data_IF_147348943177
#
_entry.id   IF_147348943177
#
_cell.length_a   1.000
_cell.length_b   1.000
_cell.length_c   1.000
_cell.angle_alpha   90.00
_cell.angle_beta   90.00
_cell.angle_gamma   90.00
#
_symmetry.space_group_name_H-M   'P 1'
#
loop_
_entity.id
_entity.type
_entity.pdbx_description
1 polymer ?
#
# COMPACT_ATOMS: atom_id res chain seq x y z
N UNK A 1 14.64 36.12 13.00
CA UNK A 1 15.51 35.36 13.88
C UNK A 1 14.97 35.73 15.15
N UNK A 2 15.06 34.47 15.56
CA UNK A 2 14.46 34.02 17.00
C UNK A 2 13.72 32.90 16.66
N UNK A 3 14.15 31.65 16.42
CA UNK A 3 14.66 30.87 17.24
C UNK A 3 14.18 29.95 18.10
N UNK A 4 13.32 28.80 17.78
CA UNK A 4 12.98 27.78 19.14
C UNK A 4 12.97 26.69 18.29
N UNK A 5 14.58 26.44 19.47
CA UNK A 5 15.26 25.05 19.63
C UNK A 5 13.84 23.97 20.04
N UNK A 6 14.08 22.64 19.10
CA UNK A 6 13.75 21.59 19.45
C UNK A 6 14.63 20.56 19.40
N UNK A 7 15.11 20.05 20.53
CA UNK A 7 16.17 18.90 20.14
C UNK A 7 16.17 18.31 21.94
N UNK A 8 14.87 17.27 21.54
CA UNK A 8 15.54 16.26 22.84
C UNK A 8 14.61 14.85 21.83
N UNK A 9 15.66 14.19 21.69
CA UNK A 9 14.56 12.78 21.03
C UNK A 9 14.51 11.75 22.10
N UNK A 10 14.04 10.77 21.66
CA UNK A 10 13.91 9.42 21.91
C UNK A 10 13.63 7.81 20.56
N UNK A 11 14.28 7.16 20.63
CA UNK A 11 14.17 6.44 19.46
C UNK A 11 12.55 5.31 20.15
N UNK A 12 12.39 4.63 19.53
CA UNK A 12 11.32 3.74 19.85
C UNK A 12 11.83 2.24 19.52
N UNK A 13 11.24 1.70 20.57
CA UNK A 13 11.25 -0.09 20.40
C UNK A 13 9.97 -0.83 20.60
N UNK A 14 8.49 -0.59 20.09
CA UNK A 14 8.15 -1.82 20.56
C UNK A 14 6.76 -2.42 19.40
N UNK A 15 7.06 -3.16 19.08
CA UNK A 15 6.43 -3.72 17.71
C UNK A 15 5.09 -4.63 18.38
N UNK A 16 3.82 -5.07 17.56
CA UNK A 16 3.05 -5.35 17.21
C UNK A 16 1.89 -4.41 18.00
N UNK A 17 0.82 -3.51 17.48
CA UNK A 17 -0.03 -3.40 17.06
C UNK A 17 -0.69 -2.86 16.27
N UNK A 18 -1.52 -3.27 15.20
CA UNK A 18 -2.22 -3.18 14.30
C UNK A 18 -2.83 -4.54 13.36
N UNK A 19 -3.48 -5.61 14.61
CA UNK A 19 -4.78 -6.29 13.71
C UNK A 19 -5.29 -6.72 14.90
N UNK A 20 -6.67 -6.31 14.01
CA UNK A 20 -7.99 -6.43 15.12
C UNK A 20 -9.00 -5.18 15.08
N UNK A 21 -9.06 -4.06 14.11
CA UNK A 21 -10.36 -3.75 14.47
C UNK A 21 -11.60 -4.37 13.78
N UNK A 22 -11.86 -5.34 14.47
CA UNK A 22 -13.04 -5.82 14.21
C UNK A 22 -14.36 -5.56 14.61
N UNK A 23 -14.74 -4.48 13.94
CA UNK A 23 -16.61 -3.89 13.93
C UNK A 23 -16.98 -4.37 12.62
N UNK A 24 -16.81 -5.74 11.85
CA UNK A 24 -17.05 -6.13 10.33
C UNK A 24 -17.90 -7.55 11.35
N UNK A 25 -17.65 -7.96 12.40
CA UNK A 25 -18.58 -8.82 12.42
C UNK A 25 -18.95 -9.65 13.93
N UNK A 26 -20.61 -7.82 13.94
CA UNK A 26 -21.11 -8.16 15.47
C UNK A 26 -21.80 -9.49 15.44
N UNK A 27 -21.60 -10.14 16.06
CA UNK A 27 -22.18 -11.94 16.34
C UNK A 27 -21.49 -13.71 16.08
N UNK A 28 -19.77 -13.87 15.86
CA UNK A 28 -19.41 -14.46 15.79
C UNK A 28 -19.42 -14.61 17.81
N UNK A 29 -19.46 -15.28 18.21
CA UNK A 29 -19.71 -15.32 19.68
C UNK A 29 -17.86 -16.35 19.51
N UNK A 30 -17.12 -15.23 20.54
CA UNK A 30 -15.41 -15.98 21.27
C UNK A 30 -15.56 -17.27 21.26
N UNK A 31 -16.46 -18.38 21.53
CA UNK A 31 -16.91 -19.62 21.54
C UNK A 31 -16.96 -20.60 20.42
N UNK A 32 -16.89 -20.36 18.76
CA UNK A 32 -16.19 -20.09 17.77
C UNK A 32 -15.11 -20.59 17.06
N UNK A 33 -14.57 -19.56 17.41
CA UNK A 33 -13.22 -18.83 17.25
C UNK A 33 -11.95 -19.46 18.14
N UNK A 34 -12.22 -20.18 19.11
CA UNK A 34 -11.79 -20.91 20.12
C UNK A 34 -11.57 -22.52 19.32
N UNK A 35 -12.94 -23.27 19.46
CA UNK A 35 -12.56 -24.42 18.34
C UNK A 35 -12.08 -24.60 17.09
N UNK A 36 -12.22 -23.76 16.42
CA UNK A 36 -11.66 -23.40 14.94
C UNK A 36 -9.90 -23.59 14.81
N UNK A 37 -9.28 -22.94 15.96
CA UNK A 37 -8.00 -22.74 16.33
C UNK A 37 -7.75 -23.82 17.03
N UNK A 38 -8.65 -25.17 17.73
CA UNK A 38 -8.20 -26.10 18.59
C UNK A 38 -8.26 -27.42 17.31
N UNK A 39 -9.31 -27.26 16.57
CA UNK A 39 -9.75 -28.27 15.39
C UNK A 39 -8.28 -28.30 14.56
N UNK A 40 -8.01 -26.94 13.93
CA UNK A 40 -6.87 -26.83 13.11
C UNK A 40 -5.55 -27.03 13.28
N UNK A 41 -4.98 -26.87 14.78
CA UNK A 41 -3.86 -27.34 15.44
C UNK A 41 -2.83 -28.78 15.70
N UNK A 42 -4.24 -30.04 15.61
CA UNK A 42 -3.35 -30.94 15.52
C UNK A 42 -3.02 -31.64 14.26
N UNK A 43 -3.99 -31.49 12.99
CA UNK A 43 -3.25 -31.15 11.82
C UNK A 43 -2.10 -30.66 11.10
N UNK A 44 -1.93 -29.28 11.41
CA UNK A 44 -0.57 -28.77 11.61
C UNK A 44 0.82 -29.40 12.14
N UNK A 45 0.33 -29.92 13.76
CA UNK A 45 1.09 -30.63 14.30
C UNK A 45 1.74 -32.25 13.58
N UNK A 46 0.86 -32.73 13.14
CA UNK A 46 1.04 -34.15 12.80
C UNK A 46 1.88 -33.98 11.46
N UNK A 47 1.38 -32.69 10.51
CA UNK A 47 2.02 -32.37 9.47
C UNK A 47 3.48 -32.00 9.54
N UNK A 48 3.27 -31.48 10.45
CA UNK A 48 5.51 -30.46 10.68
C UNK A 48 6.04 -32.05 11.13
N UNK A 49 5.03 -32.77 12.01
CA UNK A 49 6.04 -33.74 12.97
C UNK A 49 6.50 -34.92 11.90
N UNK A 50 5.48 -34.96 10.40
CA UNK A 50 5.73 -35.91 9.13
C UNK A 50 6.96 -35.17 8.05
N UNK A 51 7.42 -33.77 8.50
CA UNK A 51 7.85 -33.34 7.23
C UNK A 51 9.42 -33.36 8.27
N UNK A 52 9.67 -33.11 9.36
CA UNK A 52 10.70 -33.51 9.90
C UNK A 52 11.08 -34.53 11.28
N UNK A 53 11.28 -35.62 11.97
CA UNK A 53 11.14 -36.36 12.83
C UNK A 53 12.07 -35.68 13.95
N UNK A 54 12.85 -35.14 13.54
CA UNK A 54 14.35 -34.24 14.46
C UNK A 54 13.79 -33.05 15.27
N UNK A 55 12.55 -32.34 14.71
CA UNK A 55 11.91 -31.07 15.75
C UNK A 55 11.36 -31.73 16.83
N UNK A 56 10.67 -32.63 16.93
CA UNK A 56 9.92 -33.42 18.39
C UNK A 56 10.71 -34.03 19.34
N UNK A 57 12.35 -34.55 18.98
CA UNK A 57 13.38 -34.32 19.68
C UNK A 57 13.85 -32.92 20.48
N UNK A 58 13.98 -32.08 19.85
CA UNK A 58 14.36 -30.85 20.05
C UNK A 58 13.29 -30.05 21.32
N UNK A 59 12.09 -30.17 21.06
CA UNK A 59 11.03 -29.55 22.30
C UNK A 59 11.16 -29.92 23.29
N UNK A 60 11.26 -31.55 23.47
CA UNK A 60 11.55 -32.67 24.64
C UNK A 60 13.08 -31.81 25.42
N UNK A 61 14.13 -31.18 24.85
CA UNK A 61 15.55 -31.05 25.19
C UNK A 61 15.57 -29.41 25.69
N UNK A 62 14.31 -28.85 24.93
CA UNK A 62 14.86 -27.15 25.77
C UNK A 62 13.74 -27.30 27.18
N UNK A 63 12.78 -28.16 27.49
CA UNK A 63 11.72 -28.13 28.59
C UNK A 63 13.29 -28.17 29.93
N UNK A 64 14.03 -29.23 29.99
CA UNK A 64 14.56 -29.82 30.54
C UNK A 64 15.84 -28.56 31.03
N UNK A 65 16.48 -27.82 29.32
CA UNK A 65 17.70 -26.55 30.04
C UNK A 65 17.05 -25.10 30.50
N UNK A 66 15.94 -24.50 30.35
CA UNK A 66 15.70 -23.51 31.19
C UNK A 66 15.40 -23.56 32.73
N UNK A 67 14.93 -24.95 33.17
CA UNK A 67 15.20 -25.13 34.44
C UNK A 67 16.33 -25.32 35.17
N UNK A 68 17.43 -25.31 34.32
CA UNK A 68 18.61 -24.96 34.99
C UNK A 68 19.77 -23.91 35.22
N UNK A 69 18.92 -23.02 33.82
CA UNK A 69 19.21 -21.22 34.57
C UNK A 69 19.01 -20.17 34.88
N UNK A 70 17.70 -20.97 35.63
CA UNK A 70 17.30 -20.73 36.49
C UNK A 70 18.01 -20.20 38.09
N UNK A 71 18.82 -21.25 38.07
CA UNK A 71 19.83 -21.51 39.81
C UNK A 71 21.26 -20.83 39.25
N UNK A 72 21.46 -20.59 37.85
CA UNK A 72 22.83 -19.90 38.05
C UNK A 72 23.11 -18.47 38.17
N UNK A 73 21.79 -17.50 38.22
CA UNK A 73 22.06 -16.03 38.10
C UNK A 73 22.15 -15.13 39.76
N UNK A 74 22.32 -15.81 40.62
CA UNK A 74 22.48 -15.21 41.65
C UNK A 74 24.18 -15.19 42.76
N UNK A 75 24.86 -15.01 41.68
CA UNK A 75 26.45 -14.57 41.97
C UNK A 75 26.99 -14.01 40.47
N UNK A 76 27.36 -13.12 41.18
CA UNK A 76 29.06 -12.04 41.05
C UNK A 76 28.51 -10.90 40.21
N UNK A 77 28.16 -10.03 40.83
CA UNK A 77 27.75 -8.60 41.09
C UNK A 77 29.46 -7.64 41.71
N UNK A 78 30.39 -7.42 41.05
CA UNK A 78 31.17 -5.99 41.35
C UNK A 78 32.32 -5.58 40.32
N UNK A 79 32.81 -4.41 39.81
CA UNK A 79 34.27 -3.92 39.51
C UNK A 79 34.27 -4.01 38.58
N UNK A 80 34.54 -3.19 37.34
CA UNK A 80 35.38 -2.12 37.48
C UNK A 80 34.96 -0.87 36.34
N UNK A 81 35.22 0.35 36.82
CA UNK A 81 35.51 1.87 36.15
C UNK A 81 36.25 2.00 35.13
N UNK A 82 36.10 2.88 34.34
CA UNK A 82 37.17 3.91 33.61
C UNK A 82 38.00 3.21 32.37
N UNK A 83 37.60 4.46 31.62
CA UNK A 83 38.70 4.65 30.86
C UNK A 83 38.91 3.90 29.11
N UNK A 84 38.86 5.30 28.20
CA UNK A 84 38.81 5.14 26.67
C UNK A 84 39.28 4.62 25.24
N UNK A 85 38.67 4.69 24.60
CA UNK A 85 38.59 4.50 22.90
C UNK A 85 40.46 4.15 22.57
N UNK A 86 40.26 2.79 22.61
CA UNK A 86 41.01 2.07 21.39
C UNK A 86 40.38 2.02 20.31
N UNK A 87 40.75 2.37 19.20
CA UNK A 87 40.51 1.66 17.87
C UNK A 87 41.19 0.38 17.55
N UNK A 88 40.38 -0.65 17.47
CA UNK A 88 40.70 -1.82 17.07
C UNK A 88 40.46 -2.61 16.00
N UNK A 89 41.02 -2.51 15.04
CA UNK A 89 41.02 -3.20 13.82
C UNK A 89 41.25 -4.50 14.09
N UNK A 90 39.55 -5.22 13.80
CA UNK A 90 39.49 -6.62 13.48
C UNK A 90 39.27 -7.25 12.58
N UNK A 91 39.89 -8.57 12.12
CA UNK A 91 39.73 -9.30 11.00
C UNK A 91 38.78 -9.81 11.18
N UNK A 92 38.01 -9.71 10.04
CA UNK A 92 36.46 -10.38 9.78
C UNK A 92 36.90 -11.91 9.51
N UNK A 93 36.48 -12.94 10.58
CA UNK A 93 36.39 -14.13 10.41
C UNK A 93 34.88 -14.68 9.98
N UNK A 94 34.35 -14.93 8.52
CA UNK A 94 33.65 -15.37 8.13
C UNK A 94 32.99 -17.03 8.65
N UNK A 95 31.76 -16.68 9.18
CA UNK A 95 31.14 -18.14 9.67
C UNK A 95 30.65 -18.54 8.57
N UNK A 96 30.52 -19.70 8.30
CA UNK A 96 29.54 -20.36 7.04
C UNK A 96 27.96 -20.25 7.53
N UNK A 97 27.07 -19.40 7.14
CA UNK A 97 25.83 -19.72 7.06
C UNK A 97 24.91 -20.51 6.78
N UNK A 98 24.31 -21.96 6.83
CA UNK A 98 23.59 -22.98 6.52
C UNK A 98 22.22 -22.84 6.16
N UNK A 99 21.90 -22.51 4.54
CA UNK A 99 21.28 -22.40 4.06
C UNK A 99 19.75 -23.01 3.93
N UNK A 100 19.70 -24.17 4.78
CA UNK A 100 18.11 -24.72 5.19
C UNK A 100 17.11 -24.63 5.84
N UNK A 101 17.03 -23.40 6.18
CA UNK A 101 16.00 -23.04 7.01
C UNK A 101 15.10 -22.50 7.06
N UNK A 102 15.30 -21.65 5.66
CA UNK A 102 14.73 -20.38 4.72
C UNK A 102 12.91 -20.73 4.46
N UNK A 103 13.61 -22.48 3.61
CA UNK A 103 12.70 -22.76 2.38
C UNK A 103 11.45 -23.06 3.17
N UNK A 104 11.25 -23.77 4.56
CA UNK A 104 9.71 -24.46 4.82
C UNK A 104 9.16 -23.49 5.67
N UNK A 105 9.52 -21.86 5.54
CA UNK A 105 8.34 -20.81 6.68
C UNK A 105 8.26 -20.42 5.53
N UNK A 106 8.53 -20.12 3.96
CA UNK A 106 8.29 -19.03 2.91
C UNK A 106 7.10 -19.91 2.27
N UNK A 107 7.19 -21.05 2.39
CA UNK A 107 6.17 -21.89 1.42
C UNK A 107 4.70 -21.79 2.49
N UNK A 108 4.42 -22.25 3.93
CA UNK A 108 3.78 -21.83 4.64
C UNK A 108 2.92 -20.31 4.92
N UNK A 109 3.41 -19.73 4.92
CA UNK A 109 3.21 -18.07 4.86
C UNK A 109 2.52 -18.04 3.43
N UNK A 110 2.88 -18.16 2.56
CA UNK A 110 2.59 -18.12 1.16
C UNK A 110 0.88 -18.61 1.30
N UNK A 111 0.95 -19.83 1.26
CA UNK A 111 -0.36 -20.63 1.10
C UNK A 111 -1.36 -20.06 2.57
N UNK A 112 -0.51 -19.22 3.50
CA UNK A 112 -1.72 -18.83 4.43
C UNK A 112 -2.49 -17.46 3.75
N UNK A 113 -1.59 -16.94 3.39
CA UNK A 113 -1.68 -15.49 2.06
C UNK A 113 -3.13 -15.77 1.26
N UNK A 114 -2.55 -16.42 0.40
CA UNK A 114 -3.36 -17.32 -0.70
C UNK A 114 -4.83 -17.37 -0.21
N UNK A 115 -5.06 -18.29 0.68
CA UNK A 115 -6.37 -18.69 1.32
C UNK A 115 -6.89 -17.82 1.72
N UNK A 116 -6.57 -16.44 2.54
CA UNK A 116 -7.28 -15.96 3.24
C UNK A 116 -7.88 -14.43 1.81
N UNK A 117 -6.72 -14.12 0.80
CA UNK A 117 -7.34 -13.31 -0.35
C UNK A 117 -8.45 -13.68 -0.85
N UNK A 118 -8.62 -15.52 -1.50
CA UNK A 118 -9.65 -15.68 -2.22
C UNK A 118 -10.74 -15.68 -1.29
N UNK A 119 -10.61 -16.52 -0.14
CA UNK A 119 -11.51 -16.34 0.83
C UNK A 119 -12.53 -15.48 1.32
N UNK A 120 -11.84 -14.62 1.57
CA UNK A 120 -12.40 -12.44 1.50
C UNK A 120 -12.95 -12.69 -0.14
N UNK A 121 -12.69 -12.72 -0.79
CA UNK A 121 -13.78 -12.54 -2.39
C UNK A 121 -15.13 -13.32 -1.93
N UNK A 122 -15.65 -14.23 -1.09
CA UNK A 122 -16.56 -14.67 -0.99
C UNK A 122 -17.54 -14.27 0.40
N UNK A 123 -17.03 -13.50 0.78
CA UNK A 123 -17.29 -12.83 2.58
C UNK A 123 -18.38 -11.83 2.42
N UNK A 124 -18.67 -10.77 0.90
CA UNK A 124 -19.47 -10.15 1.08
C UNK A 124 -20.79 -11.05 1.16
N UNK A 125 -21.53 -11.01 2.13
CA UNK A 125 -23.07 -11.37 1.99
C UNK A 125 -23.99 -10.73 0.55
N UNK A 126 -24.17 -11.81 -0.29
CA UNK A 126 -25.41 -11.28 -1.08
C UNK A 126 -26.27 -10.50 -0.75
N UNK A 127 -26.72 -10.36 0.57
CA UNK A 127 -27.79 -9.36 1.62
C UNK A 127 -27.17 -7.86 1.80
N UNK A 128 -25.75 -7.86 1.52
CA UNK A 128 -25.46 -6.69 1.93
C UNK A 128 -25.85 -5.62 1.56
N UNK A 129 -26.07 -4.28 2.17
CA UNK A 129 -26.16 -3.23 1.32
C UNK A 129 -25.17 -1.87 0.33
N UNK A 130 -24.29 -2.70 0.45
CA UNK A 130 -23.10 -3.03 -0.42
C UNK A 130 -23.10 -3.43 -1.92
N UNK A 131 -23.35 -4.45 -0.97
CA UNK A 131 -23.56 -5.76 -2.71
C UNK A 131 -24.63 -5.08 -3.52
N UNK A 132 -26.06 -4.43 -3.40
CA UNK A 132 -26.87 -3.65 -4.09
C UNK A 132 -26.16 -2.50 -4.54
N UNK A 133 -24.99 -1.98 -4.07
CA UNK A 133 -24.48 -0.36 -4.17
C UNK A 133 -23.70 -1.23 -5.36
N UNK A 134 -22.63 -2.07 -5.40
CA UNK A 134 -21.94 -2.63 -6.63
C UNK A 134 -22.77 -3.19 -7.53
N UNK A 135 -23.72 -3.98 -7.48
CA UNK A 135 -24.82 -4.63 -8.76
C UNK A 135 -25.39 -3.13 -9.84
N UNK A 136 -25.77 -1.79 -8.75
CA UNK A 136 -26.08 -1.16 -9.51
C UNK A 136 -25.18 0.04 -10.19
N UNK A 137 -24.41 -0.13 -9.47
CA UNK A 137 -22.84 0.06 -10.16
C UNK A 137 -22.21 -0.30 -11.50
N UNK A 138 -22.66 -1.38 -11.36
CA UNK A 138 -22.39 -2.50 -12.42
C UNK A 138 -22.96 -2.39 -13.61
N UNK A 139 -24.23 -2.02 -12.63
CA UNK A 139 -25.21 -1.86 -14.50
C UNK A 139 -24.85 -0.50 -15.08
N UNK A 140 -24.82 0.73 -14.47
CA UNK A 140 -24.27 1.99 -15.41
C UNK A 140 -22.77 1.41 -15.74
N UNK A 141 -22.01 1.10 -15.12
CA UNK A 141 -20.58 0.51 -16.05
C UNK A 141 -21.06 0.43 -17.39
N UNK A 142 -22.03 -0.88 -17.17
CA UNK A 142 -22.17 -1.80 -18.78
C UNK A 142 -22.70 -0.34 -20.04
N UNK A 143 -23.72 0.72 -18.91
CA UNK A 143 -23.93 1.46 -20.04
C UNK A 143 -22.77 2.32 -20.50
N UNK A 144 -22.15 3.00 -19.88
CA UNK A 144 -21.02 3.60 -19.83
C UNK A 144 -19.68 2.74 -20.87
N UNK A 145 -19.52 1.86 -20.64
CA UNK A 145 -18.97 0.60 -21.00
C UNK A 145 -19.28 -0.56 -21.66
N UNK A 146 -19.54 -0.85 -22.54
CA UNK A 146 -20.26 -2.06 -22.72
C UNK A 146 -19.28 -3.07 -23.15
N UNK A 147 -18.28 -2.62 -23.36
CA UNK A 147 -17.06 -4.01 -23.94
C UNK A 147 -16.17 -3.46 -22.86
N UNK A 148 -15.92 -3.73 -21.70
CA UNK A 148 -14.97 -3.56 -21.10
C UNK A 148 -13.73 -4.18 -21.60
N UNK A 149 -12.61 -3.55 -21.89
CA UNK A 149 -10.97 -4.03 -22.49
C UNK A 149 -9.79 -3.44 -21.94
N UNK A 150 -8.91 -4.55 -21.86
CA UNK A 150 -7.53 -4.38 -21.20
C UNK A 150 -7.43 -3.34 -22.39
N UNK A 151 -6.35 -2.18 -21.97
CA UNK A 151 -5.72 -0.87 -22.48
C UNK A 151 -3.75 -1.81 -22.21
N UNK A 152 -3.43 -0.90 -22.28
CA UNK A 152 -1.75 -0.84 -21.62
C UNK A 152 -1.43 -0.15 -20.77
N UNK A 153 -0.74 -0.86 -19.57
CA UNK A 153 -0.50 0.04 -18.21
C UNK A 153 0.13 1.09 -18.85
N UNK A 154 -0.17 2.34 -17.46
CA UNK A 154 0.99 3.22 -17.83
C UNK A 154 0.03 4.50 -17.79
N UNK A 155 0.31 5.52 -18.82
CA UNK A 155 -0.43 6.45 -19.08
C UNK A 155 -2.32 6.37 -20.09
N UNK A 156 -2.34 5.41 -20.07
CA UNK A 156 -3.48 4.89 -21.12
C UNK A 156 -4.75 4.71 -19.82
N UNK A 157 -4.17 4.46 -18.62
CA UNK A 157 -5.09 3.68 -17.58
C UNK A 157 -5.73 4.95 -16.65
N UNK A 158 -6.16 6.35 -16.76
CA UNK A 158 -6.14 7.29 -16.19
C UNK A 158 -7.76 7.59 -16.13
N UNK A 159 -8.55 8.10 -14.74
CA UNK A 159 -9.92 8.39 -14.97
C UNK A 159 -9.98 10.17 -14.80
N UNK A 160 -11.66 10.38 -15.72
CA UNK A 160 -11.59 12.09 -15.72
C UNK A 160 -12.21 11.81 -14.03
N UNK A 161 -12.01 13.50 -13.35
CA UNK A 161 -12.50 13.77 -12.79
C UNK A 161 -13.86 13.60 -12.42
N UNK A 162 -14.71 13.49 -13.39
CA UNK A 162 -16.48 13.02 -13.31
C UNK A 162 -16.58 11.61 -12.84
N UNK A 163 -15.33 10.63 -13.82
CA UNK A 163 -15.55 9.63 -13.32
C UNK A 163 -15.36 9.09 -11.58
N UNK A 164 -14.18 10.19 -11.58
CA UNK A 164 -14.07 9.76 -9.72
C UNK A 164 -15.14 10.67 -8.92
N UNK A 165 -15.80 11.53 -8.96
CA UNK A 165 -16.54 11.93 -8.65
C UNK A 165 -18.55 10.94 -8.44
N UNK A 166 -18.08 10.42 -9.98
CA UNK A 166 -19.34 9.70 -10.00
C UNK A 166 -19.85 8.33 -8.88
N UNK A 167 -18.03 7.54 -9.08
CA UNK A 167 -17.67 6.55 -8.21
C UNK A 167 -17.56 7.05 -6.68
N UNK A 168 -17.04 8.41 -6.49
CA UNK A 168 -17.21 8.77 -4.57
C UNK A 168 -18.81 8.76 -4.58
N UNK A 169 -19.81 9.72 -5.20
CA UNK A 169 -21.01 9.86 -4.92
C UNK A 169 -21.92 8.69 -4.80
N UNK A 170 -22.21 8.07 -5.25
CA UNK A 170 -22.19 6.27 -5.64
C UNK A 170 -22.17 5.46 -3.75
N UNK A 171 -20.55 5.44 -4.06
CA UNK A 171 -20.08 4.73 -2.98
C UNK A 171 -20.08 5.63 -1.56
N UNK A 172 -20.15 6.95 -1.19
CA UNK A 172 -19.96 7.70 -0.30
C UNK A 172 -20.52 7.10 0.99
N UNK A 173 -21.56 6.65 1.52
CA UNK A 173 -21.99 5.73 2.58
C UNK A 173 -21.83 5.06 2.74
N UNK A 174 -20.71 4.07 2.18
CA UNK A 174 -19.50 3.17 2.74
C UNK A 174 -18.76 3.85 2.68
N UNK A 175 -17.59 4.85 1.90
CA UNK A 175 -16.14 4.88 1.88
C UNK A 175 -16.20 5.91 3.51
N UNK A 176 -17.31 6.43 3.80
CA UNK A 176 -16.89 7.67 4.89
C UNK A 176 -15.57 8.64 5.19
N UNK A 177 -14.90 8.29 5.91
CA UNK A 177 -13.77 8.41 6.86
C UNK A 177 -12.51 7.04 6.05
N UNK A 178 -13.32 6.40 5.60
CA UNK A 178 -12.24 5.03 5.35
C UNK A 178 -11.25 5.10 3.98
N UNK A 179 -10.11 4.42 3.94
CA UNK A 179 -9.13 5.18 3.08
C UNK A 179 -8.82 3.82 1.67
N UNK A 180 -7.95 3.97 0.83
CA UNK A 180 -8.16 3.19 -0.48
C UNK A 180 -7.67 2.00 -0.08
N UNK A 181 -6.93 1.47 0.68
CA UNK A 181 -7.02 -0.31 1.38
C UNK A 181 -8.47 -0.55 2.01
N UNK A 182 -9.26 0.04 2.15
CA UNK A 182 -11.14 -0.06 2.31
C UNK A 182 -11.50 -0.34 0.72
N UNK A 183 -11.08 0.76 0.37
CA UNK A 183 -11.98 0.95 -1.31
C UNK A 183 -11.75 0.00 -2.02
N UNK A 184 -10.41 -0.44 -1.99
CA UNK A 184 -9.71 -1.14 -3.38
C UNK A 184 -9.87 -3.17 -2.74
N UNK A 185 -10.37 -3.51 -1.39
CA UNK A 185 -10.80 -4.25 -0.77
C UNK A 185 -12.00 -4.91 -1.13
N UNK A 186 -12.91 -3.59 -0.78
CA UNK A 186 -14.23 -3.33 -0.78
C UNK A 186 -15.35 -2.79 -1.83
N UNK A 187 -14.85 -2.48 -2.81
CA UNK A 187 -15.50 -1.78 -3.98
C UNK A 187 -14.90 -2.14 -5.02
N UNK A 188 -13.30 -1.66 -5.01
CA UNK A 188 -12.49 -1.56 -6.57
C UNK A 188 -12.55 -3.35 -7.05
N UNK A 189 -11.64 -3.89 -6.31
CA UNK A 189 -11.73 -5.70 -6.44
C UNK A 189 -13.36 -6.17 -6.86
N UNK A 190 -14.21 -6.49 -6.24
CA UNK A 190 -15.48 -6.47 -6.53
C UNK A 190 -16.58 -6.12 -7.82
N UNK A 191 -16.17 -5.15 -8.36
CA UNK A 191 -16.74 -4.20 -9.45
C UNK A 191 -15.60 -5.17 -10.66
N UNK A 192 -14.61 -5.28 -10.07
CA UNK A 192 -13.52 -5.74 -11.52
C UNK A 192 -13.33 -7.29 -11.42
N UNK A 193 -13.66 -7.84 -10.31
CA UNK A 193 -13.77 -9.14 -10.04
C UNK A 193 -13.95 -10.17 -11.38
N UNK A 194 -14.93 -9.97 -11.56
CA UNK A 194 -14.77 -10.92 -13.38
C UNK A 194 -14.57 -10.56 -14.51
N UNK A 195 -13.82 -9.18 -14.74
CA UNK A 195 -13.25 -9.04 -16.13
C UNK A 195 -11.53 -9.05 -15.68
N UNK A 196 -11.00 -9.37 -14.41
CA UNK A 196 -9.89 -9.34 -13.82
C UNK A 196 -9.19 -7.98 -14.62
N UNK A 197 -9.97 -6.74 -14.70
CA UNK A 197 -8.80 -5.45 -15.33
C UNK A 197 -8.91 -4.19 -14.43
N UNK A 198 -8.08 -3.17 -14.31
CA UNK A 198 -8.05 -2.22 -13.18
C UNK A 198 -9.41 -1.62 -13.43
N UNK A 199 -10.11 -1.03 -12.62
CA UNK A 199 -11.00 0.37 -12.53
C UNK A 199 -11.00 1.04 -13.60
N UNK A 200 -9.75 1.79 -14.01
CA UNK A 200 -9.78 2.60 -14.99
C UNK A 200 -10.60 2.17 -16.45
N UNK A 201 -10.00 0.81 -16.63
CA UNK A 201 -10.33 0.13 -18.27
C UNK A 201 -11.77 0.04 -17.88
N UNK A 202 -12.22 -0.72 -16.57
CA UNK A 202 -13.64 -1.00 -16.45
C UNK A 202 -14.85 -0.12 -16.64
N UNK A 203 -13.98 1.70 -16.16
CA UNK A 203 -15.35 2.70 -15.98
C UNK A 203 -14.85 3.27 -17.83
N UNK A 204 -13.61 3.25 -18.31
CA UNK A 204 -13.80 3.65 -19.76
C UNK A 204 -12.24 4.42 -19.34
N UNK A 205 -11.14 3.71 -19.98
CA UNK A 205 -10.25 4.59 -19.80
C UNK A 205 -9.58 5.70 -20.31
N UNK A 206 -8.70 6.65 -20.13
CA UNK A 206 -8.48 7.59 -20.66
C UNK A 206 -6.91 8.25 -20.29
N UNK A 207 -6.44 9.09 -21.44
CA UNK A 207 -5.05 9.22 -20.85
C UNK A 207 -5.21 10.48 -20.20
N UNK A 208 -4.13 9.89 -19.09
CA UNK A 208 -3.79 10.72 -17.91
C UNK A 208 -3.00 12.39 -18.55
N UNK A 209 -3.44 13.12 -17.83
CA UNK A 209 -2.74 14.49 -17.67
C UNK A 209 -2.50 14.93 -16.41
N UNK A 210 -2.69 14.46 -15.35
CA UNK A 210 -1.61 14.68 -14.14
C UNK A 210 -1.80 13.14 -13.62
N UNK A 211 -0.49 12.59 -12.75
CA UNK A 211 -0.08 12.26 -12.15
C UNK A 211 -0.35 12.28 -11.06
N UNK A 212 -1.38 11.11 -10.02
CA UNK A 212 -1.65 11.79 -8.51
C UNK A 212 -0.53 11.05 -7.37
N UNK A 213 0.04 11.46 -6.59
CA UNK A 213 1.05 11.01 -5.52
C UNK A 213 0.26 10.85 -4.08
N UNK A 214 -0.18 9.97 -3.52
CA UNK A 214 -0.84 9.85 -2.42
C UNK A 214 -0.51 8.89 -1.60
N UNK A 215 -1.03 8.70 -0.28
CA UNK A 215 -0.90 7.25 0.76
C UNK A 215 -2.10 6.75 0.71
N UNK A 216 -1.99 5.74 0.64
CA UNK A 216 -3.41 4.85 0.64
C UNK A 216 -3.99 4.69 2.37
N UNK A 217 -3.40 5.27 3.38
CA UNK A 217 -4.02 5.67 4.52
C UNK A 217 -4.82 6.92 5.04
N UNK A 218 -4.61 7.52 3.77
CA UNK A 218 -5.01 9.00 3.83
C UNK A 218 -6.72 8.62 3.26
N UNK A 219 -7.36 9.42 4.19
CA UNK A 219 -9.19 9.81 4.27
C UNK A 219 -9.16 9.54 2.34
N UNK A 220 -10.12 8.69 1.96
CA UNK A 220 -10.23 9.15 0.45
C UNK A 220 -11.20 10.12 0.22
N UNK A 221 -12.05 10.70 0.71
CA UNK A 221 -12.43 11.76 1.28
C UNK A 221 -12.09 13.31 0.75
N UNK A 222 -10.77 13.31 1.20
CA UNK A 222 -10.09 14.65 0.85
C UNK A 222 -9.23 13.96 -0.02
N UNK A 223 -8.73 13.19 -0.23
CA UNK A 223 -7.76 12.72 -1.98
C UNK A 223 -9.17 13.58 -3.24
N UNK A 224 -10.30 13.18 -2.80
CA UNK A 224 -11.36 13.87 -3.75
C UNK A 224 -11.55 15.42 -3.31
N UNK A 225 -11.32 15.68 -2.69
CA UNK A 225 -11.77 17.39 -2.44
C UNK A 225 -10.82 17.62 -3.08
N UNK A 226 -9.09 17.53 -2.42
CA UNK A 226 -8.16 17.98 -3.17
C UNK A 226 -8.21 18.26 -4.73
N UNK A 227 -8.39 16.44 -5.59
CA UNK A 227 -8.65 16.83 -6.78
C UNK A 227 -9.71 17.55 -7.29
N UNK A 228 -10.63 17.82 -6.89
CA UNK A 228 -12.06 18.85 -6.76
C UNK A 228 -10.87 20.19 -7.61
N UNK A 229 -11.03 20.97 -6.26
CA UNK A 229 -9.91 22.09 -6.02
C UNK A 229 -8.75 22.22 -7.01
N UNK A 230 -7.83 21.16 -7.28
CA UNK A 230 -7.01 21.07 -8.34
C UNK A 230 -7.58 20.90 -9.73
N UNK A 231 -8.71 20.63 -9.88
CA UNK A 231 -9.21 20.20 -11.13
C UNK A 231 -9.89 21.82 -11.69
N UNK A 232 -10.40 22.47 -10.50
CA UNK A 232 -11.07 23.71 -11.06
C UNK A 232 -10.10 24.72 -10.85
N UNK A 233 -8.67 24.85 -10.31
CA UNK A 233 -8.10 26.06 -10.49
C UNK A 233 -7.06 25.27 -11.72
N UNK A 234 -7.05 24.36 -12.32
CA UNK A 234 -6.25 23.93 -13.83
C UNK A 234 -7.20 24.53 -15.21
N UNK A 235 -8.31 24.65 -15.10
CA UNK A 235 -9.54 25.33 -15.87
C UNK A 235 -9.02 26.66 -15.90
N UNK A 236 -9.45 27.29 -14.31
CA UNK A 236 -9.50 28.44 -14.54
C UNK A 236 -8.50 29.00 -14.94
N UNK A 237 -7.43 28.81 -15.41
CA UNK A 237 -6.14 29.14 -15.99
C UNK A 237 -6.31 28.96 -17.69
N UNK A 238 -7.08 28.03 -18.03
CA UNK A 238 -7.04 27.51 -19.09
C UNK A 238 -7.45 28.20 -20.54
N UNK A 239 -8.67 29.46 -20.00
CA UNK A 239 -9.33 29.83 -20.75
C UNK A 239 -10.18 29.39 -22.17
N UNK A 240 -9.73 27.70 -22.44
CA UNK A 240 -10.38 27.17 -23.76
C UNK A 240 -12.11 26.72 -23.29
N UNK A 241 -12.85 27.23 -22.19
CA UNK A 241 -13.75 26.75 -21.74
C UNK A 241 -13.83 25.07 -21.60
N UNK A 242 -12.55 24.44 -21.04
CA UNK A 242 -12.72 22.55 -20.69
C UNK A 242 -13.41 23.21 -19.55
N UNK A 243 -14.14 21.51 -19.10
CA UNK A 243 -15.42 21.69 -17.78
C UNK A 243 -14.15 20.92 -16.54
N UNK A 244 -13.65 21.50 -15.77
CA UNK A 244 -12.97 20.56 -14.84
C UNK A 244 -13.27 19.33 -14.52
N UNK A 245 -14.27 18.62 -14.90
CA UNK A 245 -14.56 16.97 -14.77
C UNK A 245 -13.98 16.75 -15.83
N UNK A 246 -13.84 16.76 -17.15
CA UNK A 246 -12.69 16.37 -18.21
C UNK A 246 -11.46 15.87 -17.91
N UNK A 247 -10.98 17.03 -16.77
CA UNK A 247 -9.44 16.63 -16.20
C UNK A 247 -9.30 15.24 -15.65
N UNK A 248 -8.16 14.68 -16.44
CA UNK A 248 -8.04 12.93 -15.83
C UNK A 248 -6.80 12.73 -15.11
N UNK A 249 -7.06 11.88 -14.19
CA UNK A 249 -6.01 11.86 -13.10
C UNK A 249 -5.49 10.27 -13.04
N UNK A 250 -4.26 9.87 -12.92
CA UNK A 250 -3.76 8.70 -12.42
C UNK A 250 -3.48 8.47 -11.64
N UNK A 251 -4.50 7.17 -11.10
CA UNK A 251 -4.45 6.83 -9.36
C UNK A 251 -4.23 5.63 -9.34
N UNK A 252 -2.78 5.17 -8.33
CA UNK A 252 -2.65 3.67 -8.36
C UNK A 252 -3.50 2.66 -8.38
N UNK A 253 -4.31 2.57 -7.06
CA UNK A 253 -5.68 2.19 -6.64
C UNK A 253 -6.63 1.50 -7.57
N UNK A 254 -6.72 2.66 -8.80
CA UNK A 254 -7.64 2.49 -10.09
C UNK A 254 -6.84 2.20 -11.36
N UNK A 255 -5.61 2.47 -11.62
CA UNK A 255 -5.19 2.60 -12.95
C UNK A 255 -4.41 1.51 -12.82
N UNK A 256 -3.72 1.06 -12.11
CA UNK A 256 -3.48 -0.73 -11.78
C UNK A 256 -4.34 -1.59 -11.87
N UNK A 257 -3.88 -2.53 -12.17
CA UNK A 257 -4.56 -4.00 -12.38
C UNK A 257 -4.22 -4.80 -11.06
N UNK A 258 -5.14 -4.50 -9.59
CA UNK A 258 -5.07 -5.28 -8.82
C UNK A 258 -4.98 -6.81 -8.23
N UNK A 259 -5.21 -7.47 -10.02
CA UNK A 259 -5.01 -8.69 -9.71
C UNK A 259 -3.32 -9.11 -10.27
N UNK A 260 -3.28 -8.58 -11.22
CA UNK A 260 -1.95 -8.68 -11.44
C UNK A 260 -0.47 -7.62 -11.58
N UNK A 261 -0.36 -7.49 -10.03
CA UNK A 261 0.33 -6.35 -9.52
C UNK A 261 1.88 -6.96 -9.66
N UNK A 262 1.83 -7.89 -10.09
CA UNK A 262 3.16 -8.41 -10.61
C UNK A 262 3.99 -7.88 -12.23
N UNK A 263 2.74 -8.09 -12.73
CA UNK A 263 2.73 -7.57 -13.96
C UNK A 263 2.52 -5.95 -13.98
N UNK A 264 2.22 -5.31 -13.21
CA UNK A 264 1.94 -3.61 -13.45
C UNK A 264 3.42 -3.38 -12.77
N UNK A 265 4.45 -4.15 -11.59
CA UNK A 265 5.50 -3.43 -11.40
C UNK A 265 6.03 -4.00 -12.32
N UNK A 266 6.54 -4.93 -13.46
CA UNK A 266 7.57 -5.47 -14.39
C UNK A 266 8.72 -5.80 -13.56
N UNK A 267 9.66 -6.29 -14.27
CA UNK A 267 11.06 -6.90 -14.00
C UNK A 267 11.64 -5.94 -13.39
N UNK A 268 11.74 -4.29 -13.70
CA UNK A 268 12.27 -3.08 -13.78
C UNK A 268 11.34 -2.42 -13.15
N UNK A 269 11.77 -1.35 -12.42
CA UNK A 269 10.91 0.17 -12.18
C UNK A 269 10.73 0.82 -13.23
N UNK A 270 11.30 1.22 -14.07
CA UNK A 270 11.15 1.59 -15.58
C UNK A 270 9.88 0.89 -16.79
N UNK A 271 9.74 -0.69 -16.55
CA UNK A 271 8.41 -0.92 -16.97
C UNK A 271 7.63 -1.39 -15.89
N UNK A 272 7.57 -0.42 -14.71
CA UNK A 272 6.08 -0.34 -13.77
C UNK A 272 5.56 0.64 -14.34
N UNK A 273 4.16 0.42 -14.23
CA UNK A 273 2.66 0.99 -14.27
C UNK A 273 2.67 2.42 -14.46
N UNK A 274 3.55 2.74 -12.91
CA UNK A 274 3.71 3.89 -12.26
C UNK A 274 4.59 4.50 -13.11
N UNK A 275 5.78 4.38 -13.73
CA UNK A 275 7.15 4.98 -14.26
C UNK A 275 6.54 5.33 -15.50
N UNK A 276 5.83 4.21 -16.29
CA UNK A 276 5.37 4.42 -17.46
C UNK A 276 4.11 6.08 -17.80
N UNK A 277 3.49 6.19 -16.68
CA UNK A 277 2.36 6.91 -16.74
C UNK A 277 3.05 8.20 -15.65
N UNK A 278 4.04 8.28 -15.24
CA UNK A 278 4.85 9.67 -14.90
C UNK A 278 5.60 9.96 -16.05
N UNK A 279 6.38 9.29 -16.52
CA UNK A 279 7.20 9.57 -18.20
C UNK A 279 6.42 9.76 -18.98
N UNK A 280 5.14 9.60 -19.33
CA UNK A 280 4.24 9.90 -20.16
C UNK A 280 4.13 11.45 -20.58
N UNK A 281 5.10 11.74 -22.23
CA UNK A 281 4.56 13.58 -22.16
C UNK A 281 3.04 13.87 -22.35
N UNK A 282 2.09 13.20 -22.20
CA UNK A 282 0.85 13.32 -21.86
C UNK A 282 0.43 14.22 -20.42
N UNK A 283 1.51 13.57 -19.30
CA UNK A 283 1.99 13.99 -18.39
C UNK A 283 2.00 15.56 -18.11
N UNK A 284 1.23 16.42 -17.72
CA UNK A 284 1.68 17.74 -16.97
C UNK A 284 2.30 18.48 -15.85
N UNK A 285 1.75 17.24 -15.11
CA UNK A 285 2.27 17.10 -13.62
C UNK A 285 2.07 15.99 -12.50
N UNK A 286 2.29 17.04 -11.93
CA UNK A 286 2.27 15.61 -10.17
C UNK A 286 1.15 16.49 -9.42
N UNK A 287 0.11 16.00 -8.86
CA UNK A 287 -0.93 16.20 -8.01
C UNK A 287 -0.06 15.66 -6.63
N UNK A 288 0.09 15.99 -5.66
CA UNK A 288 0.47 15.75 -4.24
C UNK A 288 -0.25 16.08 -3.29
N UNK A 289 -0.90 14.82 -3.00
CA UNK A 289 -2.22 14.69 -1.86
C UNK A 289 -1.33 14.78 -0.46
N UNK A 290 -1.55 15.83 0.17
CA UNK A 290 -0.59 15.85 1.60
C UNK A 290 -1.89 15.34 2.79
N UNK A 291 -1.65 14.98 3.70
CA UNK A 291 -2.66 15.02 4.82
C UNK A 291 -2.04 16.27 5.98
N UNK A 292 -3.23 16.47 6.69
CA UNK A 292 -3.36 17.92 7.83
C UNK A 292 -1.40 17.63 8.73
N UNK A 293 -1.13 16.36 8.86
CA UNK A 293 -0.12 16.72 9.44
C UNK A 293 1.43 16.12 8.45
N UNK A 294 1.41 16.39 7.21
CA UNK A 294 2.41 15.96 5.61
C UNK A 294 2.93 14.13 6.28
N UNK A 295 2.01 13.34 6.71
CA UNK A 295 2.71 12.28 6.96
C UNK A 295 3.34 11.42 5.82
N UNK A 296 2.81 11.71 4.50
CA UNK A 296 3.07 11.21 3.71
C UNK A 296 4.96 11.39 3.24
N UNK A 297 5.26 12.63 3.87
CA UNK A 297 6.51 13.35 3.92
C UNK A 297 7.48 11.92 4.80
N UNK A 298 6.55 12.13 5.80
CA UNK A 298 7.61 11.15 6.93
C UNK A 298 7.43 9.69 7.14
N UNK A 299 6.43 9.27 6.22
CA UNK A 299 6.41 7.48 6.51
C UNK A 299 6.42 7.29 5.39
N UNK A 300 7.43 6.81 4.34
CA UNK A 300 7.79 6.14 3.48
C UNK A 300 7.35 6.50 1.76
N UNK A 301 6.13 6.89 1.64
CA UNK A 301 6.17 8.10 0.53
C UNK A 301 6.94 8.76 0.20
N UNK A 302 8.07 8.85 0.93
CA UNK A 302 9.19 9.85 1.00
C UNK A 302 10.02 8.97 -0.32
N UNK A 303 9.58 8.13 -0.73
CA UNK A 303 10.97 7.37 -2.12
C UNK A 303 10.05 7.97 -3.22
N UNK A 304 8.78 8.26 -3.33
CA UNK A 304 7.83 8.90 -4.61
C UNK A 304 8.48 10.08 -4.69
N UNK A 305 8.22 10.94 -3.12
CA UNK A 305 8.78 12.14 -2.98
C UNK A 305 10.22 12.56 -3.37
N UNK A 306 10.75 11.42 -2.69
CA UNK A 306 12.32 11.52 -3.06
C UNK A 306 12.87 11.73 -4.53
N UNK A 307 12.21 10.55 -5.10
CA UNK A 307 12.01 10.84 -6.26
C UNK A 307 11.96 11.57 -7.02
N UNK A 308 10.80 12.26 -6.84
CA UNK A 308 10.35 13.35 -7.65
C UNK A 308 10.87 14.74 -7.05
N UNK A 309 11.52 14.93 -5.82
CA UNK A 309 12.37 15.78 -5.29
C UNK A 309 13.83 15.58 -6.26
N UNK A 310 14.76 14.32 -6.30
CA UNK A 310 15.70 14.14 -6.95
C UNK A 310 15.79 14.22 -8.33
N UNK A 311 14.51 13.94 -9.10
CA UNK A 311 13.82 14.28 -10.53
C UNK A 311 14.40 15.97 -10.64
N UNK A 312 13.55 16.58 -9.86
CA UNK A 312 13.57 18.24 -9.90
C UNK A 312 15.11 18.68 -10.08
N UNK A 313 16.13 17.84 -8.83
CA UNK A 313 17.20 18.51 -8.43
C UNK A 313 17.96 17.92 -9.66
N UNK A 314 18.02 17.05 -10.59
CA UNK A 314 18.46 16.34 -11.47
C UNK A 314 17.91 16.99 -12.79
N UNK A 315 16.92 17.37 -13.07
CA UNK A 315 16.33 18.28 -14.51
C UNK A 315 17.05 19.54 -13.88
N UNK A 316 17.13 20.35 -12.96
CA UNK A 316 17.35 21.54 -12.72
C UNK A 316 18.82 21.71 -12.93
N UNK A 317 19.64 20.55 -12.27
CA UNK A 317 21.25 20.44 -13.16
C UNK A 317 21.73 19.86 -14.47
N UNK A 318 20.67 19.71 -15.22
CA UNK A 318 20.48 19.20 -17.00
C UNK A 318 20.41 20.62 -17.92
N UNK A 319 19.09 21.26 -16.73
CA UNK A 319 18.74 22.29 -18.08
C UNK A 319 19.36 23.61 -17.88
N UNK A 320 20.87 23.42 -17.14
CA UNK A 320 22.02 24.68 -17.62
C UNK A 320 22.42 24.34 -19.02
N UNK A 321 22.04 23.43 -19.88
CA UNK A 321 22.58 22.26 -21.21
C UNK A 321 22.28 22.63 -22.36
N UNK A 322 21.04 22.35 -22.36
CA UNK A 322 20.44 22.19 -23.83
C UNK A 322 18.39 22.70 -23.20
N UNK A 323 18.45 23.47 -24.17
CA UNK A 323 17.08 23.84 -24.24
C UNK A 323 15.58 23.07 -24.74
N UNK A 324 14.94 22.60 -24.06
CA UNK A 324 13.91 21.77 -23.74
C UNK A 324 12.89 21.44 -22.51
N UNK A 325 11.46 21.96 -23.58
CA UNK A 325 10.45 22.86 -23.70
C UNK A 325 9.58 21.78 -22.06
N UNK A 326 10.14 20.88 -21.52
CA UNK A 326 9.55 19.98 -20.40
C UNK A 326 8.99 20.35 -18.91
N UNK A 327 8.28 22.10 -18.92
CA UNK A 327 7.67 22.63 -17.82
C UNK A 327 6.78 21.33 -16.55
N UNK A 328 7.71 20.50 -15.83
CA UNK A 328 6.76 19.48 -15.10
C UNK A 328 6.36 20.48 -13.72
N UNK A 329 4.91 20.74 -13.85
CA UNK A 329 4.48 21.80 -12.74
C UNK A 329 4.36 20.51 -11.20
N UNK A 330 4.93 20.75 -9.95
CA UNK A 330 4.21 20.19 -9.04
C UNK A 330 3.46 21.08 -8.29
N UNK A 331 2.15 20.82 -7.91
CA UNK A 331 1.11 21.12 -7.45
C UNK A 331 0.48 20.53 -6.38
N UNK A 332 1.09 21.23 -5.02
CA UNK A 332 0.56 20.67 -3.78
C UNK A 332 -0.70 20.93 -2.88
N UNK A 333 -1.46 19.94 -2.76
CA UNK A 333 -2.79 20.66 -2.72
C UNK A 333 -2.65 20.05 -1.07
N UNK A 334 -2.49 21.38 -0.06
CA UNK A 334 -2.26 21.24 1.62
C UNK A 334 -4.14 20.90 1.91
N UNK A 335 -4.41 20.62 2.71
CA UNK A 335 -5.68 20.94 3.46
C UNK A 335 -5.04 22.11 4.74
N UNK A 336 -6.29 23.40 4.51
CA UNK A 336 -5.98 23.81 5.95
C UNK A 336 -7.87 24.37 6.37
#
# INVERSE_FOLDING_TARGET
VQGADTSHGFFVLSCLRSTLHSDVIPRVPVALAAPMLILCTPPLLVFVSALDPTLAQHVSRTSTRSQRKLRAAHVQESKIRENPWHCVQGEENEIPYSHSFGAAAALGGCLAGFVNSRLLHFLIPKDSSIWYALVRFQEKLRERNPVPAPCNKGPQRALTAFQIFDFMNEFQHYIRDRNLYYIDSNIVRPLTSELKLSLAEVLGPCQVSWFVSHFWGTRFTYTCEALRRHAEAVVVSDHAGTSWESVSYWICAFSNNQYCIDEELGKSHYESSFYLALHSSSVQGTCMILDEHALPLSLGCSRAVAEVVSWVRLLTSTAGALDAQAHMSITTCLFN
#
